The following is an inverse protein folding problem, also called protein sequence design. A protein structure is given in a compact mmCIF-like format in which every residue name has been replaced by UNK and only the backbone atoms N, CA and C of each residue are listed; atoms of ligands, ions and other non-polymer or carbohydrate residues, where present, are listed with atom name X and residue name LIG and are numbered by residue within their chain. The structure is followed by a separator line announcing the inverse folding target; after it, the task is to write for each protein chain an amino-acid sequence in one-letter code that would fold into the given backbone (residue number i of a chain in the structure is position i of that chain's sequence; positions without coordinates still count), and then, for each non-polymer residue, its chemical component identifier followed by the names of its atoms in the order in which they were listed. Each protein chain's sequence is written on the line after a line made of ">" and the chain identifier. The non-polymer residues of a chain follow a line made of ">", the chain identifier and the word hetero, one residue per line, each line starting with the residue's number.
data_IF_237246620958
#
_entry.id   IF_237246620958
#
_cell.length_a   1.000
_cell.length_b   1.000
_cell.length_c   1.000
_cell.angle_alpha   90.00
_cell.angle_beta   90.00
_cell.angle_gamma   90.00
#
_symmetry.space_group_name_H-M   'P 1'
#
loop_
_entity.id
_entity.type
_entity.pdbx_description
1 polymer ?
#
# COMPACT_ATOMS: atom_id res chain seq x y z
N UNK A 1 29.15 3.75 -8.67
CA UNK A 1 28.03 3.40 -8.80
C UNK A 1 27.93 2.43 -7.14
N UNK A 2 28.56 1.43 -7.10
CA UNK A 2 28.53 0.46 -6.18
C UNK A 2 28.84 1.15 -4.55
N UNK A 3 29.44 2.16 -4.30
CA UNK A 3 29.60 2.88 -3.11
C UNK A 3 28.90 3.94 -2.53
N UNK A 4 27.84 4.25 -3.35
CA UNK A 4 27.06 5.10 -3.37
C UNK A 4 25.64 4.45 -2.90
N UNK A 5 25.16 3.49 -3.09
CA UNK A 5 24.46 2.33 -2.73
C UNK A 5 24.76 2.11 -1.39
N UNK A 6 25.77 1.41 -1.20
CA UNK A 6 26.28 0.97 0.23
C UNK A 6 26.18 1.69 1.03
N UNK A 7 26.71 3.37 0.79
CA UNK A 7 26.31 4.64 1.56
C UNK A 7 24.76 5.19 1.67
N UNK A 8 24.15 4.84 0.90
CA UNK A 8 22.49 5.02 1.50
C UNK A 8 22.12 4.05 1.79
N UNK A 9 22.58 2.19 1.74
CA UNK A 9 21.94 1.38 2.74
C UNK A 9 22.31 1.66 4.19
N UNK A 10 23.80 2.20 4.27
CA UNK A 10 23.75 2.17 5.62
C UNK A 10 23.70 3.67 6.70
N UNK A 11 23.12 4.24 5.64
CA UNK A 11 22.41 5.46 6.37
C UNK A 11 20.82 5.00 6.53
N UNK A 12 20.27 3.99 5.78
CA UNK A 12 18.91 3.76 6.04
C UNK A 12 18.71 2.66 6.74
N UNK A 13 20.24 2.01 7.00
CA UNK A 13 19.83 1.00 8.32
C UNK A 13 18.86 0.93 9.64
N UNK A 14 18.85 2.15 10.62
CA UNK A 14 17.64 2.14 11.77
C UNK A 14 16.50 2.07 11.09
N UNK A 15 16.07 2.81 10.03
CA UNK A 15 14.86 3.31 9.18
C UNK A 15 14.64 1.57 8.59
N UNK A 16 15.14 0.56 8.37
CA UNK A 16 15.02 -0.76 7.42
C UNK A 16 15.00 -1.58 9.00
N UNK A 17 15.60 -1.79 10.07
CA UNK A 17 15.59 -2.36 11.30
C UNK A 17 14.36 -1.79 11.97
N UNK A 18 13.55 -0.67 11.67
CA UNK A 18 12.08 -0.14 12.30
C UNK A 18 11.35 -0.70 11.52
N UNK A 19 11.66 -0.73 9.83
CA UNK A 19 10.55 -1.56 9.32
C UNK A 19 10.42 -3.08 9.40
N UNK A 20 11.76 -3.65 9.52
CA UNK A 20 11.67 -5.03 10.13
C UNK A 20 10.75 -5.39 11.38
N UNK A 21 11.63 -4.53 12.48
CA UNK A 21 10.52 -5.10 13.63
C UNK A 21 9.02 -4.24 13.95
N UNK A 22 9.01 -3.42 12.90
CA UNK A 22 6.91 -2.89 12.24
C UNK A 22 6.75 -4.36 12.19
N UNK A 23 7.52 -4.95 11.24
CA UNK A 23 6.82 -6.38 10.74
C UNK A 23 6.57 -7.79 11.74
N UNK A 24 7.17 -7.37 12.67
CA UNK A 24 6.87 -8.61 13.79
C UNK A 24 5.35 -8.57 14.30
N UNK A 25 4.91 -7.17 14.60
CA UNK A 25 3.89 -7.15 15.51
C UNK A 25 4.15 -6.90 17.11
N UNK A 26 5.20 -6.75 17.44
CA UNK A 26 5.62 -6.77 18.99
C UNK A 26 6.14 -5.59 19.21
N UNK A 27 5.73 -4.68 20.03
CA UNK A 27 5.56 -2.90 20.68
C UNK A 27 6.56 -3.29 21.11
N UNK A 28 7.07 -4.08 22.19
CA UNK A 28 8.14 -3.88 22.58
C UNK A 28 9.59 -4.42 21.60
N UNK A 29 9.53 -4.66 20.95
CA UNK A 29 10.88 -5.37 20.25
C UNK A 29 11.17 -3.80 19.14
N UNK A 30 9.65 -3.09 18.82
CA UNK A 30 9.64 -1.78 18.15
C UNK A 30 10.04 -0.81 19.10
N UNK A 31 9.85 -0.52 19.94
CA UNK A 31 10.22 0.76 21.62
C UNK A 31 11.86 0.06 21.61
N UNK A 32 11.85 -0.82 21.65
CA UNK A 32 13.54 -1.16 21.77
C UNK A 32 14.15 -0.91 20.88
N UNK A 33 14.01 -0.66 19.25
CA UNK A 33 14.29 -0.30 17.97
C UNK A 33 14.55 1.12 18.06
N UNK A 34 13.65 1.69 18.83
CA UNK A 34 13.47 3.20 18.16
C UNK A 34 14.17 3.52 19.68
N UNK A 35 14.26 3.27 20.45
CA UNK A 35 15.27 3.65 21.56
C UNK A 35 16.98 3.41 21.40
N UNK A 36 17.51 2.52 20.96
CA UNK A 36 18.58 1.85 20.19
C UNK A 36 18.91 2.79 19.17
N UNK A 37 18.16 3.44 18.33
CA UNK A 37 18.50 4.30 17.03
C UNK A 37 18.29 6.05 17.34
N UNK A 38 17.86 6.23 18.65
CA UNK A 38 16.50 7.69 18.94
C UNK A 38 17.48 8.94 18.14
N UNK A 39 19.37 8.68 18.54
CA UNK A 39 19.90 10.11 18.18
C UNK A 39 19.55 10.17 17.05
N UNK A 40 19.62 8.64 15.90
CA UNK A 40 19.53 8.93 14.80
C UNK A 40 18.58 9.56 14.09
N UNK A 41 17.36 8.95 14.58
CA UNK A 41 15.90 9.76 14.37
C UNK A 41 15.58 11.24 14.64
N UNK A 42 16.51 11.46 15.49
CA UNK A 42 16.35 13.25 16.32
C UNK A 42 17.65 13.77 15.57
N UNK A 43 18.72 13.39 15.01
CA UNK A 43 19.41 13.80 13.78
C UNK A 43 18.90 14.35 12.39
N UNK A 44 18.30 13.49 12.17
CA UNK A 44 17.45 13.57 10.83
C UNK A 44 16.23 14.41 11.04
N UNK A 45 15.48 14.40 12.09
CA UNK A 45 14.41 15.22 12.49
C UNK A 45 13.03 14.56 12.36
N UNK A 46 13.35 13.26 12.05
CA UNK A 46 11.99 12.35 11.85
C UNK A 46 11.15 11.71 13.47
N UNK A 47 11.96 12.13 14.18
CA UNK A 47 11.32 11.57 15.48
C UNK A 47 10.09 11.40 15.75
N UNK A 48 9.11 12.84 15.14
CA UNK A 48 8.07 12.57 15.59
C UNK A 48 7.37 11.58 14.81
N UNK A 49 7.63 11.86 13.25
CA UNK A 49 6.77 10.22 12.73
C UNK A 49 7.68 8.50 13.01
N UNK A 50 8.34 8.76 13.41
CA UNK A 50 8.85 7.63 14.40
C UNK A 50 7.92 7.01 15.44
N UNK A 51 7.54 8.38 16.34
CA UNK A 51 6.59 8.22 17.50
C UNK A 51 5.05 7.96 16.59
N UNK A 52 5.04 8.19 15.69
CA UNK A 52 3.63 7.85 14.79
C UNK A 52 3.64 6.43 14.28
N UNK A 53 4.95 5.79 13.72
CA UNK A 53 4.64 4.53 13.70
C UNK A 53 4.38 3.69 14.86
N UNK A 54 4.67 3.85 15.87
CA UNK A 54 4.64 2.89 17.33
C UNK A 54 3.32 3.18 17.49
N UNK A 55 2.93 4.45 17.66
CA UNK A 55 1.19 4.90 17.83
C UNK A 55 0.42 4.15 16.75
N UNK A 56 1.21 3.63 15.65
CA UNK A 56 -0.03 2.76 14.52
C UNK A 56 -0.17 1.15 14.25
N UNK A 57 1.32 1.04 15.35
CA UNK A 57 1.37 -0.62 15.32
C UNK A 57 0.37 -0.85 16.42
N UNK A 58 -0.56 -0.40 17.19
CA UNK A 58 -1.50 -0.06 18.19
C UNK A 58 -2.79 -0.67 17.43
N UNK A 59 -2.79 0.67 16.52
CA UNK A 59 -3.90 0.65 15.20
C UNK A 59 -3.91 -0.61 14.36
N UNK A 60 -2.76 -0.94 14.07
CA UNK A 60 -2.85 -2.28 13.46
C UNK A 60 -3.05 -3.80 14.02
N UNK A 61 -2.23 -3.41 15.34
CA UNK A 61 -2.77 -4.86 15.77
C UNK A 61 -4.12 -4.92 16.50
N UNK A 62 -5.06 -3.70 16.42
CA UNK A 62 -6.27 -3.83 16.87
C UNK A 62 -6.91 -3.72 15.63
N UNK A 63 -6.92 -3.68 14.39
CA UNK A 63 -7.49 -4.40 13.49
C UNK A 63 -7.67 -5.34 12.94
N UNK A 64 -6.38 -6.14 13.39
CA UNK A 64 -6.06 -7.64 13.14
C UNK A 64 -7.07 -8.64 13.85
N UNK A 65 -7.55 -8.00 15.10
CA UNK A 65 -8.41 -8.61 16.06
C UNK A 65 -9.73 -8.72 15.45
N UNK A 66 -10.32 -7.33 14.64
CA UNK A 66 -11.52 -7.57 13.84
C UNK A 66 -11.39 -8.67 12.47
N UNK A 67 -10.63 -9.04 12.19
CA UNK A 67 -10.41 -10.24 10.86
C UNK A 67 -10.72 -12.13 12.44
N UNK A 68 -10.48 -12.17 13.52
CA UNK A 68 -10.38 -13.29 14.19
C UNK A 68 -11.82 -13.56 15.13
N UNK A 69 -12.28 -12.05 15.62
CA UNK A 69 -13.13 -12.19 16.88
C UNK A 69 -14.33 -11.01 16.29
N UNK A 70 -15.35 -12.30 16.21
CA UNK A 70 -16.08 -10.77 16.39
C UNK A 70 -16.82 -10.07 17.66
N UNK A 71 -16.51 -10.72 18.79
CA UNK A 71 -16.86 -10.14 20.14
C UNK A 71 -15.09 -10.55 21.10
N UNK A 72 -14.86 -9.58 21.94
CA UNK A 72 -13.75 -10.10 22.82
C UNK A 72 -13.47 -8.53 23.64
N UNK A 73 -13.23 -9.54 24.93
CA UNK A 73 -13.27 -8.28 26.08
C UNK A 73 -11.64 -7.30 25.54
N UNK A 74 -12.23 -5.77 26.42
CA UNK A 74 -11.09 -4.86 26.91
C UNK A 74 -10.06 -5.32 27.89
N UNK A 75 -10.36 -6.14 28.44
CA UNK A 75 -8.92 -6.81 29.06
C UNK A 75 -7.95 -7.77 27.78
N UNK A 76 -8.35 -8.76 26.78
CA UNK A 76 -7.87 -9.13 26.50
C UNK A 76 -7.47 -8.58 24.99
N UNK A 77 -8.11 -7.71 24.36
CA UNK A 77 -7.48 -6.21 24.09
C UNK A 77 -6.28 -5.98 24.50
N UNK A 78 -6.72 -5.61 25.63
CA UNK A 78 -5.04 -4.94 26.41
C UNK A 78 -3.96 -6.11 26.38
N UNK A 79 -4.33 -7.04 26.95
CA UNK A 79 -3.59 -8.19 26.53
C UNK A 79 -2.45 -8.31 25.40
N UNK A 80 -3.30 -8.91 24.42
CA UNK A 80 -2.88 -9.21 22.96
C UNK A 80 -1.94 -7.98 22.37
N UNK A 81 -2.82 -6.69 22.37
CA UNK A 81 -2.16 -5.78 21.95
C UNK A 81 -1.13 -4.85 23.24
N UNK A 82 -0.40 -5.37 24.17
CA UNK A 82 0.28 -4.92 24.91
C UNK A 82 0.54 -3.65 25.98
N UNK A 83 -1.02 -3.22 25.82
CA UNK A 83 -1.55 -2.16 26.37
C UNK A 83 -1.46 -2.04 27.81
N UNK A 84 -1.00 -1.43 28.95
CA UNK A 84 -1.35 -1.83 30.30
C UNK A 84 -2.42 -1.92 30.88
N UNK A 85 -3.93 -1.15 30.52
CA UNK A 85 -4.80 -1.18 31.26
C UNK A 85 -6.31 -1.48 30.31
N UNK A 86 -7.36 -2.13 30.81
CA UNK A 86 -8.45 -1.99 30.01
C UNK A 86 -9.28 -0.90 29.55
N UNK A 87 -8.61 0.32 30.26
CA UNK A 87 -9.15 1.70 29.94
C UNK A 87 -8.34 2.48 28.91
N UNK A 88 -7.13 1.41 28.70
CA UNK A 88 -6.53 2.55 27.64
C UNK A 88 -7.02 1.80 26.19
N UNK A 89 -6.78 0.28 26.35
CA UNK A 89 -7.69 -0.11 25.19
C UNK A 89 -8.88 0.55 24.64
N UNK A 90 -9.91 0.94 25.76
CA UNK A 90 -10.99 1.15 25.51
C UNK A 90 -10.87 2.87 24.65
N UNK A 91 -9.77 3.35 25.65
CA UNK A 91 -10.05 4.87 24.74
C UNK A 91 -9.10 4.43 23.30
N UNK A 92 -8.39 3.50 23.05
CA UNK A 92 -7.69 3.55 21.14
C UNK A 92 -8.64 3.13 20.69
N UNK A 93 -9.96 1.97 21.09
CA UNK A 93 -10.76 1.38 20.05
C UNK A 93 -11.60 2.58 19.95
N UNK A 94 -12.25 3.35 20.76
CA UNK A 94 -12.91 4.58 20.49
C UNK A 94 -12.21 5.27 19.90
N UNK A 95 -11.39 5.98 19.91
CA UNK A 95 -10.46 6.41 18.94
C UNK A 95 -10.63 6.16 17.21
N UNK A 96 -10.19 5.13 17.14
CA UNK A 96 -10.36 3.91 16.17
C UNK A 96 -11.59 4.00 15.34
N UNK A 97 -12.90 3.99 16.40
CA UNK A 97 -14.12 3.79 15.65
C UNK A 97 -14.48 5.29 15.19
N UNK A 98 -14.60 6.26 15.82
CA UNK A 98 -14.55 8.11 15.81
C UNK A 98 -13.62 8.04 14.15
N UNK A 99 -12.41 7.93 14.26
CA UNK A 99 -11.12 7.52 12.67
C UNK A 99 -11.98 7.25 11.84
N UNK A 100 -13.01 6.33 12.12
CA UNK A 100 -13.59 5.50 11.03
C UNK A 100 -12.77 4.11 10.29
N UNK A 101 -11.69 3.85 11.61
CA UNK A 101 -10.52 3.07 11.19
C UNK A 101 -11.03 1.68 11.35
N UNK A 102 -11.89 1.26 12.30
CA UNK A 102 -12.88 -0.16 12.89
C UNK A 102 -14.15 0.38 12.84
N UNK A 103 -15.25 -0.44 12.70
CA UNK A 103 -16.39 -0.99 13.00
C UNK A 103 -16.74 -1.47 13.77
N UNK A 104 -17.30 -0.70 15.24
CA UNK A 104 -17.68 -1.63 16.75
C UNK A 104 -17.62 -0.90 17.72
N UNK A 105 -18.80 -1.82 18.11
CA UNK A 105 -19.62 -1.07 18.96
C UNK A 105 -18.83 -2.04 20.74
N UNK A 106 -19.01 -0.56 22.04
CA UNK A 106 -17.92 -0.94 23.01
C UNK A 106 -19.38 -1.12 24.26
N UNK A 107 -19.69 -1.84 25.00
CA UNK A 107 -20.38 -2.70 25.85
C UNK A 107 -19.66 -1.95 27.38
N UNK A 108 -19.68 -0.75 27.60
CA UNK A 108 -18.97 -0.47 28.68
C UNK A 108 -19.49 -1.36 29.70
N UNK A 109 -20.57 -2.03 30.47
CA UNK A 109 -20.95 -2.51 31.08
C UNK A 109 -20.70 -3.96 31.28
N UNK A 110 -20.35 -4.44 30.10
CA UNK A 110 -19.74 -5.92 29.87
C UNK A 110 -18.39 -5.95 29.73
N UNK A 111 -18.18 -4.28 29.61
CA UNK A 111 -16.71 -4.88 29.03
C UNK A 111 -15.95 -5.50 27.75
N UNK A 112 -16.48 -5.13 27.51
CA UNK A 112 -16.78 -6.25 26.04
C UNK A 112 -16.89 -5.25 24.67
N UNK A 113 -16.09 -5.76 23.41
CA UNK A 113 -16.38 -4.85 22.21
C UNK A 113 -16.24 -5.73 20.97
N UNK A 114 -17.90 -5.45 20.58
CA UNK A 114 -18.53 -5.95 19.45
C UNK A 114 -18.00 -5.61 17.73
N UNK A 115 -17.15 -6.53 17.75
CA UNK A 115 -16.52 -5.80 15.69
C UNK A 115 -17.53 -6.01 14.73
N UNK A 116 -17.98 -5.23 13.81
CA UNK A 116 -18.81 -5.11 13.26
C UNK A 116 -18.67 -5.06 11.22
N UNK A 117 -18.76 -5.46 10.43
CA UNK A 117 -18.40 -5.29 9.29
C UNK A 117 -18.45 -3.83 8.40
N UNK A 118 -17.57 -3.37 7.26
CA UNK A 118 -17.81 -1.86 6.64
C UNK A 118 -19.81 -2.02 6.36
N UNK A 119 -20.09 -0.77 6.51
CA UNK A 119 -21.25 0.06 6.99
C UNK A 119 -21.61 0.10 5.30
N UNK A 120 -20.55 0.41 4.24
CA UNK A 120 -20.44 0.69 3.32
C UNK A 120 -21.63 -0.15 2.56
N UNK A 121 -22.61 0.18 1.65
CA UNK A 121 -23.57 -0.12 0.50
C UNK A 121 -23.12 -0.24 -1.05
N UNK A 122 -22.16 1.03 -1.40
CA UNK A 122 -21.96 1.41 -2.55
C UNK A 122 -22.94 1.64 -3.18
N UNK A 123 -23.74 2.40 -2.27
CA UNK A 123 -25.41 3.18 -3.30
C UNK A 123 -25.14 4.70 -3.15
N UNK A 124 -24.31 5.34 -2.79
CA UNK A 124 -24.20 6.85 -2.40
C UNK A 124 -23.52 7.32 -3.99
N UNK A 125 -24.33 8.42 -3.89
CA UNK A 125 -24.06 9.69 -5.04
C UNK A 125 -22.30 9.75 -4.98
N UNK A 126 -21.58 9.57 -4.02
CA UNK A 126 -20.56 10.31 -3.54
C UNK A 126 -19.59 9.01 -3.84
N UNK A 127 -20.01 7.58 -4.47
CA UNK A 127 -19.45 6.70 -4.55
C UNK A 127 -18.99 6.99 -5.54
N UNK A 128 -20.53 7.09 -6.97
CA UNK A 128 -20.49 7.69 -7.74
C UNK A 128 -19.58 8.48 -9.04
N UNK A 129 -19.49 9.79 -8.21
CA UNK A 129 -18.52 10.85 -7.99
C UNK A 129 -17.28 10.11 -8.07
N UNK A 130 -16.54 9.66 -7.09
CA UNK A 130 -15.05 8.80 -6.91
C UNK A 130 -14.69 7.54 -7.64
N UNK A 131 -15.80 7.03 -8.39
CA UNK A 131 -15.93 6.53 -9.47
C UNK A 131 -15.32 7.32 -10.98
N UNK A 132 -16.24 7.77 -11.13
CA UNK A 132 -16.12 8.89 -12.14
C UNK A 132 -14.62 9.33 -12.47
N UNK A 133 -14.29 10.34 -11.48
CA UNK A 133 -12.93 10.74 -11.34
C UNK A 133 -11.94 9.53 -10.89
N UNK A 134 -12.20 8.31 -10.72
CA UNK A 134 -11.10 7.39 -10.42
C UNK A 134 -11.24 7.29 -12.38
N UNK A 135 -12.22 6.80 -13.41
CA UNK A 135 -12.41 6.92 -14.84
C UNK A 135 -11.70 8.62 -15.82
N UNK A 136 -11.92 9.20 -15.09
CA UNK A 136 -11.05 10.36 -15.81
C UNK A 136 -9.58 10.30 -15.39
N UNK A 137 -9.26 9.94 -14.63
CA UNK A 137 -7.86 9.64 -14.40
C UNK A 137 -7.01 8.55 -15.26
N UNK A 138 -7.86 7.61 -15.76
CA UNK A 138 -7.33 6.23 -16.34
C UNK A 138 -7.39 6.87 -17.34
N UNK A 139 -8.67 7.60 -17.93
CA UNK A 139 -8.52 8.38 -19.43
C UNK A 139 -7.52 9.48 -19.81
N UNK A 140 -6.87 10.45 -19.11
CA UNK A 140 -6.38 11.07 -18.92
C UNK A 140 -4.89 10.44 -19.17
N UNK A 141 -4.61 9.37 -18.10
CA UNK A 141 -3.11 8.88 -18.73
C UNK A 141 -3.01 7.56 -19.71
N UNK A 142 -3.95 7.38 -19.86
CA UNK A 142 -4.27 6.19 -21.63
C UNK A 142 -4.07 7.98 -22.69
N UNK A 143 -4.48 8.75 -22.85
CA UNK A 143 -4.41 9.73 -23.95
C UNK A 143 -2.73 9.83 -23.93
N UNK A 144 -1.78 10.12 -22.53
CA UNK A 144 -0.81 10.45 -22.19
C UNK A 144 -0.12 9.44 -22.73
N UNK A 145 -0.30 7.78 -22.80
CA UNK A 145 0.23 7.30 -22.73
C UNK A 145 -0.06 6.83 -24.89
N UNK A 146 -1.01 7.26 -25.12
CA UNK A 146 -0.95 7.42 -26.82
C UNK A 146 0.02 8.05 -26.75
N UNK A 147 -0.36 9.37 -26.76
CA UNK A 147 0.58 10.45 -27.53
C UNK A 147 2.16 10.30 -26.77
N UNK A 148 2.71 9.53 -26.30
CA UNK A 148 3.94 8.72 -26.08
C UNK A 148 4.43 8.23 -27.12
N UNK A 149 3.52 6.83 -27.32
CA UNK A 149 3.65 6.25 -28.54
C UNK A 149 3.50 6.46 -29.43
N UNK A 150 2.54 7.01 -30.10
CA UNK A 150 2.85 8.56 -31.06
C UNK A 150 3.88 8.94 -31.21
N UNK A 151 5.06 9.76 -30.07
CA UNK A 151 5.99 10.17 -30.70
C UNK A 151 7.20 9.25 -30.63
N UNK A 152 6.47 8.19 -30.18
CA UNK A 152 7.87 6.58 -30.15
C UNK A 152 8.07 6.39 -31.35
N UNK A 153 6.71 6.12 -31.99
CA UNK A 153 6.60 5.24 -33.21
C UNK A 153 7.15 6.33 -34.44
N UNK A 154 6.80 7.26 -34.10
CA UNK A 154 7.38 8.42 -35.27
C UNK A 154 9.05 8.93 -35.02
N UNK A 155 9.43 8.31 -34.07
CA UNK A 155 11.15 8.67 -33.86
C UNK A 155 12.16 8.07 -34.84
N UNK A 156 12.32 8.68 -35.78
CA UNK A 156 13.61 8.35 -36.61
C UNK A 156 14.62 7.19 -36.49
N UNK A 157 15.42 7.14 -35.07
CA UNK A 157 15.97 6.54 -34.26
C UNK A 157 15.60 4.96 -33.97
N UNK A 158 14.25 4.97 -33.64
CA UNK A 158 12.63 3.68 -33.61
C UNK A 158 12.72 2.94 -34.83
N UNK A 159 12.33 4.14 -35.51
CA UNK A 159 12.14 3.01 -37.22
C UNK A 159 13.04 2.71 -37.53
N UNK A 160 14.25 3.27 -37.86
CA UNK A 160 15.50 3.06 -38.57
C UNK A 160 15.81 1.05 -37.72
N UNK A 161 15.27 1.34 -36.51
CA UNK A 161 16.27 -0.22 -36.27
C UNK A 161 15.00 -1.25 -35.85
N UNK A 162 13.73 -0.87 -36.33
CA UNK A 162 12.67 -1.48 -36.31
C UNK A 162 12.37 -2.33 -37.56
N UNK A 163 12.82 -1.07 -38.78
CA UNK A 163 12.95 -1.38 -40.39
C UNK A 163 13.93 -2.16 -40.49
N UNK A 164 15.25 -2.27 -39.37
CA UNK A 164 16.17 -3.24 -39.85
C UNK A 164 16.04 -4.98 -39.51
N UNK A 165 15.22 -4.57 -38.65
CA UNK A 165 15.12 -6.33 -37.78
C UNK A 165 13.77 -6.91 -38.75
N UNK A 166 12.74 -6.17 -39.60
CA UNK A 166 11.90 -7.15 -40.66
C UNK A 166 12.86 -7.79 -41.41
N UNK A 167 13.31 -8.88 -42.06
CA UNK A 167 13.75 -9.88 -43.49
C UNK A 167 12.38 -9.33 -43.96
N UNK A 168 13.20 -9.03 -44.93
CA UNK A 168 11.99 -8.49 -46.50
C UNK A 168 11.52 -9.89 -46.64
N UNK A 169 10.28 -10.10 -46.64
CA UNK A 169 9.70 -11.43 -46.85
C UNK A 169 9.12 -10.90 -47.92
N UNK A 170 9.92 -11.13 -49.44
CA UNK A 170 10.00 -10.48 -50.67
C UNK A 170 8.63 -11.88 -50.84
N UNK A 171 7.63 -10.75 -50.94
CA UNK A 171 5.95 -11.45 -51.40
C UNK A 171 6.18 -11.80 -53.08
N UNK A 172 7.29 -12.20 -53.83
CA UNK A 172 7.24 -12.25 -55.09
C UNK A 172 7.80 -13.99 -55.24
N UNK A 173 6.30 -14.91 -55.04
CA UNK A 173 6.43 -15.82 -54.82
C UNK A 173 5.30 -16.40 -55.04
N UNK A 174 4.10 -15.96 -55.64
CA UNK A 174 2.98 -16.81 -55.79
C UNK A 174 2.92 -16.86 -57.42
N UNK A 175 3.68 -17.98 -57.59
CA UNK A 175 3.74 -18.66 -58.66
C UNK A 175 2.46 -19.15 -59.44
N UNK A 176 2.66 -18.33 -61.22
CA UNK A 176 1.54 -18.53 -62.06
C UNK A 176 0.88 -19.73 -61.88
N UNK A 177 -0.78 -19.56 -61.86
CA UNK A 177 -1.78 -20.69 -61.76
C UNK A 177 -2.20 -20.67 -63.03
N UNK A 178 -1.96 -22.01 -63.90
CA UNK A 178 -2.36 -22.05 -65.42
C UNK A 178 -3.16 -22.07 -65.26
N UNK A 179 -4.21 -21.32 -66.14
CA UNK A 179 -5.56 -21.13 -66.26
C UNK A 179 -5.55 -21.94 -67.84
N UNK A 180 -5.68 -23.34 -68.12
CA UNK A 180 -6.17 -23.93 -68.89
C UNK A 180 -7.56 -24.38 -68.97
N UNK A 181 -8.26 -23.57 -70.07
CA UNK A 181 -9.75 -23.99 -70.61
C UNK A 181 -9.60 -24.53 -71.67
N UNK A 182 -9.42 -26.03 -71.90
CA UNK A 182 -10.18 -26.60 -73.22
C UNK A 182 -10.56 -27.67 -72.26
#
# INVERSE_FOLDING_TARGET
>A
MHASSVLFISITTPYLDLATSYGTGKISELDTCIQSNMEKFQNDNNLGLVKQVSSSLYKRNIQRLTQTYLTLSLQDIASIVQLETSKEAEMHVLRMIQDGEIFATINQKDGMVSFHEDPEQYKTCEMIEHIDSSIQRIMALSRKLTAIDESISSDPAYVTKVGRERPRLDFDDFDSVPHKFM
#
